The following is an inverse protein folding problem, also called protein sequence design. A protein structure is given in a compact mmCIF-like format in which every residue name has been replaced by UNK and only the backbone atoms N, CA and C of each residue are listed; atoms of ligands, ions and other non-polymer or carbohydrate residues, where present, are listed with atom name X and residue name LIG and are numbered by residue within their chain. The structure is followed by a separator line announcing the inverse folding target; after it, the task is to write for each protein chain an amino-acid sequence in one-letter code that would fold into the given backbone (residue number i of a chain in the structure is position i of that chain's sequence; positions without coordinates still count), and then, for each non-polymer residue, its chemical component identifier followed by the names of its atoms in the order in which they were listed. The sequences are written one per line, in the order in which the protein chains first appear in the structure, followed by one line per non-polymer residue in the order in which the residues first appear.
data_IF_392122162824
#
_entry.id   IF_392122162824
#
_cell.length_a   1.000
_cell.length_b   1.000
_cell.length_c   1.000
_cell.angle_alpha   90.00
_cell.angle_beta   90.00
_cell.angle_gamma   90.00
#
_symmetry.space_group_name_H-M   'P 1'
#
loop_
_entity.id
_entity.type
_entity.pdbx_description
1 polymer ?
#
# COMPACT_ATOMS: atom_id res chain seq x y z
N UNK A 1 -9.87 -28.88 1.22
CA UNK A 1 -9.37 -28.98 -0.57
C UNK A 1 -8.96 -27.96 -0.71
N UNK A 2 -8.39 -27.83 -1.48
CA UNK A 2 -8.21 -26.61 -2.26
C UNK A 2 -9.01 -26.86 -3.87
N UNK A 3 -9.71 -25.78 -4.00
CA UNK A 3 -10.78 -25.71 -4.73
C UNK A 3 -9.90 -24.59 -5.73
N UNK A 4 -9.80 -24.68 -6.84
CA UNK A 4 -9.21 -23.94 -8.13
C UNK A 4 -11.08 -23.39 -8.24
N UNK A 5 -11.59 -22.43 -7.83
CA UNK A 5 -12.56 -21.78 -8.15
C UNK A 5 -12.73 -21.85 -9.17
N UNK A 6 -14.05 -22.06 -10.10
CA UNK A 6 -14.53 -21.89 -11.29
C UNK A 6 -14.88 -20.87 -11.31
N UNK A 7 -14.05 -20.10 -12.54
CA UNK A 7 -14.73 -18.76 -12.90
C UNK A 7 -13.59 -17.73 -12.70
N UNK A 8 -12.45 -18.68 -12.70
CA UNK A 8 -10.95 -17.83 -12.30
C UNK A 8 -10.39 -17.89 -13.71
N UNK A 9 -9.96 -17.10 -14.20
CA UNK A 9 -9.61 -16.81 -15.87
C UNK A 9 -8.21 -17.30 -16.06
N UNK A 10 -7.70 -17.52 -14.97
CA UNK A 10 -6.31 -17.77 -15.08
C UNK A 10 -5.84 -19.16 -15.34
N UNK A 11 -7.61 -20.25 -14.96
CA UNK A 11 -7.54 -21.70 -15.62
C UNK A 11 -8.43 -22.12 -16.55
N UNK A 12 -8.53 -20.53 -17.61
CA UNK A 12 -9.58 -21.10 -18.54
C UNK A 12 -8.17 -21.13 -19.80
N UNK A 13 -8.46 -21.92 -20.87
CA UNK A 13 -7.74 -22.06 -21.83
C UNK A 13 -8.39 -21.29 -22.78
N UNK A 14 -7.45 -21.10 -24.04
CA UNK A 14 -8.21 -19.83 -25.35
C UNK A 14 -9.19 -20.65 -25.82
N UNK A 15 -9.80 -21.90 -26.00
CA UNK A 15 -10.89 -22.33 -25.94
C UNK A 15 -12.27 -22.22 -25.43
N UNK A 16 -12.10 -21.23 -24.13
CA UNK A 16 -12.83 -21.44 -23.34
C UNK A 16 -13.33 -22.51 -22.23
N UNK A 17 -13.04 -23.03 -22.15
CA UNK A 17 -12.73 -24.13 -21.45
C UNK A 17 -11.38 -23.89 -20.06
N UNK A 18 -11.87 -24.81 -18.97
CA UNK A 18 -11.09 -24.42 -17.51
C UNK A 18 -10.50 -25.60 -17.26
N UNK A 19 -9.27 -25.63 -17.38
CA UNK A 19 -9.13 -26.95 -16.38
C UNK A 19 -9.10 -27.34 -15.25
N UNK A 20 -9.60 -28.00 -15.04
CA UNK A 20 -9.73 -29.00 -13.66
C UNK A 20 -8.84 -29.63 -12.46
N UNK A 21 -9.17 -30.05 -11.66
CA UNK A 21 -8.36 -31.02 -10.94
C UNK A 21 -9.22 -32.47 -11.98
N UNK A 22 -7.91 -33.24 -11.74
CA UNK A 22 -7.87 -34.97 -12.17
C UNK A 22 -8.26 -35.52 -10.25
N UNK A 23 -9.71 -35.32 -10.20
CA UNK A 23 -10.09 -35.74 -8.67
C UNK A 23 -9.56 -37.25 -8.10
N UNK A 24 -9.46 -38.54 -9.38
CA UNK A 24 -8.64 -39.33 -9.24
C UNK A 24 -7.60 -39.78 -8.80
N UNK A 25 -6.29 -38.89 -9.71
CA UNK A 25 -5.24 -38.82 -9.33
C UNK A 25 -4.56 -37.60 -8.48
N UNK A 26 -5.62 -37.13 -7.34
CA UNK A 26 -5.05 -35.79 -6.73
C UNK A 26 -5.27 -36.25 -5.30
N UNK A 27 -5.03 -35.18 -4.50
CA UNK A 27 -4.50 -35.42 -3.39
C UNK A 27 -3.40 -36.15 -2.55
N UNK A 28 -2.43 -36.18 -3.50
CA UNK A 28 -1.13 -37.10 -3.04
C UNK A 28 -0.51 -36.27 -1.79
N UNK A 29 -0.22 -36.85 -0.90
CA UNK A 29 0.29 -36.58 0.32
C UNK A 29 2.00 -36.47 0.14
N UNK A 30 2.56 -35.43 0.28
CA UNK A 30 3.41 -34.87 0.09
C UNK A 30 4.41 -34.26 1.58
N UNK A 31 5.51 -34.49 2.34
CA UNK A 31 6.13 -34.12 3.39
C UNK A 31 5.84 -32.60 4.38
N UNK A 32 5.02 -31.90 3.07
CA UNK A 32 4.92 -30.04 3.72
C UNK A 32 3.66 -30.01 2.87
N UNK A 33 2.24 -30.76 2.15
CA UNK A 33 1.39 -30.63 1.57
C UNK A 33 0.79 -31.74 0.78
N UNK A 34 -0.24 -31.60 -0.27
CA UNK A 34 -0.58 -31.87 -1.31
C UNK A 34 -0.56 -32.10 -2.99
N UNK A 35 -0.24 -32.89 -3.44
CA UNK A 35 -0.09 -33.05 -4.99
C UNK A 35 -1.37 -32.91 -5.56
N UNK A 36 -1.60 -31.98 -6.27
CA UNK A 36 -2.95 -32.06 -7.40
C UNK A 36 -2.99 -32.35 -8.49
N UNK A 37 -2.95 -33.45 -9.55
CA UNK A 37 -2.59 -33.84 -10.66
C UNK A 37 -3.82 -33.24 -11.49
N UNK A 38 -3.73 -32.38 -12.42
CA UNK A 38 -5.00 -30.92 -13.36
C UNK A 38 -5.03 -32.10 -14.55
N UNK A 39 -6.19 -32.20 -14.98
CA UNK A 39 -7.07 -32.59 -16.24
C UNK A 39 -6.06 -32.54 -17.82
N UNK A 40 -5.53 -30.93 -17.52
CA UNK A 40 -4.91 -30.06 -18.62
C UNK A 40 -3.94 -29.69 -18.30
N UNK A 41 -2.33 -29.49 -19.17
CA UNK A 41 -1.88 -28.61 -18.56
C UNK A 41 -2.21 -26.92 -18.88
N UNK A 42 -1.98 -26.41 -17.38
CA UNK A 42 -2.09 -25.04 -17.54
C UNK A 42 -1.21 -23.56 -18.64
N UNK A 43 -2.02 -23.18 -19.78
CA UNK A 43 -1.36 -22.63 -20.56
C UNK A 43 -1.00 -21.21 -20.06
N UNK A 44 -0.14 -20.81 -20.03
CA UNK A 44 0.14 -19.69 -19.89
C UNK A 44 -0.70 -18.72 -21.44
N UNK A 45 -1.40 -17.62 -20.65
CA UNK A 45 -2.11 -16.73 -21.40
C UNK A 45 -1.94 -15.25 -20.99
N UNK A 46 -1.06 -14.61 -21.70
CA UNK A 46 -0.56 -12.50 -21.45
C UNK A 46 -1.45 -12.31 -21.58
N UNK A 47 -2.24 -12.22 -22.29
CA UNK A 47 -3.56 -11.31 -22.55
C UNK A 47 -4.70 -11.43 -21.07
N UNK A 48 -4.47 -12.58 -20.41
CA UNK A 48 -5.30 -13.36 -19.53
C UNK A 48 -4.96 -12.84 -18.11
N UNK A 49 -3.68 -12.91 -18.18
CA UNK A 49 -2.79 -12.62 -17.14
C UNK A 49 -2.72 -10.95 -16.57
N UNK A 50 -2.56 -10.32 -18.07
CA UNK A 50 -2.56 -8.58 -17.93
C UNK A 50 -3.87 -8.14 -17.31
N UNK A 51 -5.18 -8.71 -18.53
CA UNK A 51 -6.61 -7.90 -18.13
C UNK A 51 -6.99 -8.36 -16.65
N UNK A 52 -7.18 -9.73 -16.25
CA UNK A 52 -7.41 -10.58 -15.32
C UNK A 52 -7.13 -10.94 -14.31
N UNK A 53 -5.91 -11.12 -13.93
CA UNK A 53 -5.18 -11.70 -13.25
C UNK A 53 -4.57 -10.18 -12.60
N UNK A 54 -3.67 -9.76 -12.79
CA UNK A 54 -2.71 -9.07 -12.63
C UNK A 54 -3.55 -7.26 -12.45
N UNK A 55 -4.53 -7.11 -13.55
CA UNK A 55 -5.04 -5.68 -13.37
C UNK A 55 -6.64 -5.76 -12.18
N UNK A 56 -5.37 -5.67 -11.01
CA UNK A 56 -5.96 -5.71 -9.42
C UNK A 56 -5.46 -4.67 -8.66
N UNK A 57 -5.97 -4.11 -7.88
CA UNK A 57 -5.56 -3.10 -7.04
C UNK A 57 -4.08 -4.33 -5.91
N UNK A 58 -3.11 -3.04 -6.24
CA UNK A 58 -2.26 -3.87 -5.44
C UNK A 58 -1.77 -2.87 -4.25
N UNK A 59 -2.16 -3.54 -3.22
CA UNK A 59 -1.81 -2.47 -1.64
C UNK A 59 -0.39 -3.19 -0.79
N UNK A 60 0.46 -2.49 -0.39
CA UNK A 60 1.29 -3.31 0.04
C UNK A 60 2.15 -2.43 1.71
N UNK A 61 2.65 -2.72 2.48
CA UNK A 61 2.87 -2.23 3.06
C UNK A 61 4.23 -1.45 3.15
N UNK A 62 4.70 -0.48 3.61
CA UNK A 62 6.14 -0.16 3.61
C UNK A 62 6.89 -0.80 4.23
N UNK A 63 6.76 -1.45 5.27
CA UNK A 63 7.70 -2.15 6.57
C UNK A 63 7.82 -3.40 5.58
N UNK A 64 6.91 -3.97 4.70
CA UNK A 64 7.08 -4.56 4.25
C UNK A 64 8.15 -5.25 3.02
N UNK A 65 8.34 -3.72 2.30
CA UNK A 65 9.04 -3.86 1.08
C UNK A 65 10.36 -4.67 1.54
N UNK A 66 11.19 -3.78 2.38
CA UNK A 66 12.95 -4.38 2.64
C UNK A 66 12.57 -5.74 2.87
N UNK A 67 13.25 -6.66 2.59
CA UNK A 67 13.39 -8.00 3.54
C UNK A 67 14.25 -8.08 4.98
N UNK A 68 15.02 -7.28 4.59
CA UNK A 68 15.80 -7.48 5.90
C UNK A 68 14.88 -6.51 7.30
N UNK A 69 13.99 -6.33 6.80
CA UNK A 69 13.08 -5.16 7.97
C UNK A 69 11.64 -7.10 8.81
N UNK A 70 11.23 -7.84 7.74
CA UNK A 70 10.39 -8.46 7.50
C UNK A 70 11.57 -10.03 8.33
N UNK A 71 12.98 -10.34 7.31
CA UNK A 71 13.18 -11.76 7.67
C UNK A 71 14.19 -11.51 9.46
N UNK A 72 14.74 -10.28 9.80
CA UNK A 72 15.43 -10.46 10.77
C UNK A 72 14.15 -9.82 12.01
N UNK A 73 12.95 -9.98 12.05
CA UNK A 73 11.68 -9.57 13.04
C UNK A 73 11.86 -8.11 13.79
N UNK A 74 12.37 -7.56 12.80
CA UNK A 74 11.77 -5.78 13.00
C UNK A 74 10.78 -5.39 13.42
N UNK A 75 10.04 -5.60 12.23
CA UNK A 75 8.67 -5.86 12.37
C UNK A 75 8.13 -6.37 13.71
N UNK A 76 7.28 -5.51 14.70
CA UNK A 76 6.26 -5.90 15.70
C UNK A 76 8.13 -5.72 16.91
N UNK A 77 8.78 -5.21 16.29
CA UNK A 77 9.76 -5.14 17.22
C UNK A 77 9.45 -4.50 19.08
N UNK A 78 8.91 -3.52 18.25
CA UNK A 78 8.23 -2.79 19.73
C UNK A 78 6.42 -3.27 20.00
N UNK A 79 6.19 -4.16 20.52
CA UNK A 79 4.86 -4.40 20.88
C UNK A 79 4.27 -3.29 22.21
N UNK A 80 5.13 -2.54 22.93
CA UNK A 80 4.84 -1.63 23.80
C UNK A 80 3.96 -0.28 23.17
N UNK A 81 3.03 0.19 22.97
CA UNK A 81 2.96 1.35 22.53
C UNK A 81 3.40 2.13 23.22
N UNK A 82 3.31 1.96 24.46
CA UNK A 82 4.12 3.15 25.26
C UNK A 82 5.62 3.39 25.31
N UNK A 83 6.28 2.64 24.65
CA UNK A 83 7.56 2.72 24.17
C UNK A 83 7.65 3.46 22.95
N UNK A 84 8.28 4.80 23.65
CA UNK A 84 8.42 6.08 22.13
C UNK A 84 9.89 5.47 21.44
N UNK A 85 10.48 4.16 21.90
CA UNK A 85 11.83 4.15 20.98
C UNK A 85 11.57 2.86 19.85
N UNK A 86 11.17 3.80 18.39
CA UNK A 86 10.73 3.27 17.47
C UNK A 86 12.69 2.10 17.42
N UNK A 87 12.95 1.16 16.55
CA UNK A 87 14.09 0.69 16.07
C UNK A 87 14.68 1.36 14.93
N UNK A 88 16.10 1.94 15.25
CA UNK A 88 16.87 2.67 14.83
C UNK A 88 17.51 1.89 13.65
N UNK A 89 17.32 1.99 12.21
CA UNK A 89 18.09 1.78 11.13
C UNK A 89 19.26 2.34 10.41
N UNK A 90 20.30 1.84 10.27
CA UNK A 90 21.41 2.25 9.90
C UNK A 90 21.02 2.64 8.04
N UNK A 91 21.71 3.90 7.44
CA UNK A 91 21.38 4.17 5.73
C UNK A 91 21.68 2.99 5.00
N UNK A 92 22.44 2.08 5.62
CA UNK A 92 23.24 0.59 4.78
C UNK A 92 22.65 -0.63 4.86
N UNK A 93 21.41 -0.55 6.02
CA UNK A 93 21.26 -1.63 6.71
C UNK A 93 19.91 -2.71 5.21
N UNK A 94 19.04 -2.03 4.75
CA UNK A 94 17.82 -2.52 3.91
C UNK A 94 18.85 -2.60 2.26
N UNK A 95 20.14 -2.60 2.17
CA UNK A 95 20.87 -2.44 0.60
C UNK A 95 20.03 -1.67 -0.27
N UNK A 96 19.42 -2.28 -1.68
CA UNK A 96 19.03 -1.51 -2.42
C UNK A 96 17.35 -1.34 -2.46
N UNK A 97 16.70 -1.68 -1.53
CA UNK A 97 15.63 -2.12 -1.05
C UNK A 97 14.64 -0.65 -0.36
N UNK A 98 16.04 -0.05 -0.10
CA UNK A 98 15.37 1.34 1.41
C UNK A 98 17.12 1.95 1.30
N UNK A 99 17.09 3.24 0.80
CA UNK A 99 18.41 4.03 0.84
C UNK A 99 17.88 5.07 1.44
N UNK A 100 19.12 6.00 2.32
CA UNK A 100 18.61 7.41 2.78
C UNK A 100 19.76 7.64 3.15
N UNK A 101 20.12 9.10 3.05
CA UNK A 101 21.01 10.33 3.88
C UNK A 101 21.34 10.04 4.88
N UNK A 102 22.69 10.05 5.63
CA UNK A 102 23.44 10.16 6.48
C UNK A 102 23.19 11.18 7.59
N UNK A 103 22.46 12.60 6.77
CA UNK A 103 21.52 13.76 7.65
C UNK A 103 20.44 13.23 8.37
N UNK A 104 19.73 12.01 8.38
CA UNK A 104 18.63 11.91 8.76
C UNK A 104 18.03 11.18 9.74
N UNK A 105 17.64 10.56 10.53
CA UNK A 105 17.25 9.56 11.59
C UNK A 105 15.97 8.72 10.83
N UNK A 106 16.18 7.06 10.48
CA UNK A 106 14.90 6.45 10.34
C UNK A 106 14.69 5.79 11.68
N UNK A 107 13.43 5.76 11.55
CA UNK A 107 12.68 4.85 12.95
C UNK A 107 11.96 4.07 12.11
N UNK A 108 11.47 2.56 12.56
CA UNK A 108 10.79 1.46 12.25
C UNK A 108 10.04 1.59 13.68
N UNK A 109 8.79 1.61 13.33
CA UNK A 109 8.00 1.69 14.48
C UNK A 109 6.82 0.35 13.78
N UNK A 110 6.70 -0.31 15.10
CA UNK A 110 6.23 -1.84 14.91
C UNK A 110 5.30 -1.85 16.19
N UNK A 111 3.97 -1.68 16.34
CA UNK A 111 3.38 -2.11 17.58
C UNK A 111 1.66 -1.83 17.06
N UNK A 112 1.37 -3.07 17.52
CA UNK A 112 0.06 -3.28 17.32
C UNK A 112 -1.24 -2.04 18.16
N UNK A 113 -0.62 -1.08 18.46
CA UNK A 113 -1.42 0.16 19.14
C UNK A 113 -1.66 1.30 18.39
N UNK A 114 -0.85 1.26 17.48
CA UNK A 114 -0.69 2.50 16.44
C UNK A 114 -1.65 2.23 15.32
N UNK A 115 -2.28 2.94 14.81
CA UNK A 115 -3.55 3.63 14.01
C UNK A 115 -3.09 3.66 12.55
N UNK A 116 -2.22 2.83 12.16
CA UNK A 116 -1.71 2.49 10.89
C UNK A 116 -1.94 0.65 10.12
N UNK A 117 -1.98 1.14 8.81
CA UNK A 117 -2.16 -0.30 8.04
C UNK A 117 -1.01 -1.38 8.60
N UNK A 118 -1.71 -2.01 9.07
CA UNK A 118 -0.54 -3.61 9.97
C UNK A 118 0.04 -3.14 10.80
N UNK A 119 -0.02 -1.71 11.72
CA UNK A 119 -0.16 -1.41 12.76
C UNK A 119 1.54 -1.22 13.35
N UNK A 120 2.24 -0.63 11.88
CA UNK A 120 3.91 0.20 11.96
C UNK A 120 3.71 0.97 10.58
N UNK A 121 5.00 1.57 10.96
CA UNK A 121 5.14 2.85 9.80
C UNK A 121 6.72 2.74 10.10
N UNK A 122 7.31 3.84 8.74
CA UNK A 122 8.44 4.20 8.50
C UNK A 122 8.93 5.22 8.86
N UNK A 123 9.06 6.41 9.55
CA UNK A 123 9.59 7.66 9.74
C UNK A 123 11.15 8.01 9.18
N UNK A 124 11.01 8.86 8.64
CA UNK A 124 12.14 9.71 8.37
C UNK A 124 12.12 11.53 8.99
N UNK A 125 13.26 11.27 9.77
CA UNK A 125 13.67 12.50 10.52
C UNK A 125 14.18 13.43 9.91
N UNK A 126 14.45 14.62 10.40
CA UNK A 126 15.07 15.84 9.70
C UNK A 126 15.38 16.18 8.57
N UNK A 127 16.49 16.54 7.76
CA UNK A 127 16.75 16.74 6.56
C UNK A 127 16.90 14.99 5.57
N UNK A 128 15.87 14.57 6.02
CA UNK A 128 15.45 13.17 5.07
C UNK A 128 15.81 13.75 3.42
N UNK A 129 16.41 12.03 2.65
CA UNK A 129 16.53 12.07 1.25
C UNK A 129 16.40 10.78 0.92
N UNK A 130 15.72 9.86 0.70
CA UNK A 130 15.53 8.33 1.23
C UNK A 130 14.55 7.66 -0.80
N UNK A 131 15.25 6.96 -0.37
CA UNK A 131 14.62 5.75 -1.89
C UNK A 131 14.29 4.32 -1.71
N UNK A 132 13.07 4.50 -1.46
CA UNK A 132 12.25 3.21 -2.16
C UNK A 132 12.08 2.70 -2.96
N UNK A 133 12.49 1.39 -3.22
CA UNK A 133 12.15 0.20 -4.15
C UNK A 133 10.61 -0.44 -3.73
N UNK A 134 9.70 -0.12 -4.93
CA UNK A 134 8.44 -0.42 -4.76
C UNK A 134 8.42 -1.87 -5.61
N UNK A 135 7.39 -2.27 -5.42
CA UNK A 135 7.16 -3.64 -5.62
C UNK A 135 7.03 -3.49 -7.27
N UNK A 136 7.28 -5.09 -8.14
CA UNK A 136 6.98 -4.51 -9.49
C UNK A 136 5.24 -4.34 -10.02
N UNK A 137 4.83 -3.70 -10.89
CA UNK A 137 4.01 -3.10 -11.37
C UNK A 137 3.85 -3.85 -12.88
N UNK A 138 2.37 -4.16 -12.93
CA UNK A 138 2.25 -4.81 -14.27
C UNK A 138 2.07 -3.45 -15.54
N UNK A 139 2.23 -3.68 -16.61
CA UNK A 139 1.95 -2.55 -17.71
C UNK A 139 0.65 -2.97 -17.90
N UNK A 140 0.25 -1.18 -18.17
CA UNK A 140 -1.32 -0.77 -17.42
C UNK A 140 -1.21 1.19 -17.34
N UNK A 141 -2.24 1.60 -17.26
CA UNK A 141 -2.69 2.87 -16.64
C UNK A 141 -2.91 2.56 -15.22
N UNK A 142 -1.90 3.45 -14.08
CA UNK A 142 -2.09 3.15 -12.77
C UNK A 142 -2.82 4.37 -12.35
N UNK A 143 -2.91 4.79 -11.51
CA UNK A 143 -3.02 5.42 -10.18
C UNK A 143 -2.35 4.86 -8.62
N UNK A 144 -1.26 6.22 -8.37
CA UNK A 144 -0.68 5.70 -7.61
C UNK A 144 -0.57 6.80 -6.31
N UNK A 145 -0.81 6.16 -4.93
CA UNK A 145 -1.68 6.74 -3.58
C UNK A 145 -0.68 6.17 -2.78
N UNK A 146 -0.06 7.26 -1.98
CA UNK A 146 0.50 6.71 -0.71
C UNK A 146 -0.70 6.84 0.44
N UNK A 147 -0.79 5.91 1.98
CA UNK A 147 -1.61 6.01 2.93
C UNK A 147 -0.69 6.08 4.18
N UNK A 148 -0.92 7.60 5.05
CA UNK A 148 -0.49 7.71 6.01
C UNK A 148 -1.06 8.56 7.27
N UNK A 149 -0.67 8.78 8.31
CA UNK A 149 -1.61 9.32 9.28
C UNK A 149 -0.99 10.74 9.65
N UNK A 150 -1.87 11.48 9.15
CA UNK A 150 -1.72 13.37 9.32
C UNK A 150 -1.65 13.33 11.19
N UNK A 151 -0.54 14.17 11.24
CA UNK A 151 -0.13 14.72 12.53
C UNK A 151 0.46 16.26 12.69
N UNK A 152 0.21 16.75 13.73
CA UNK A 152 1.08 18.28 13.50
C UNK A 152 2.42 17.92 13.28
N UNK A 153 3.24 17.45 13.85
CA UNK A 153 5.12 17.08 14.05
C UNK A 153 5.10 16.46 12.81
N UNK A 154 4.43 15.59 11.77
CA UNK A 154 5.01 15.47 10.43
C UNK A 154 5.12 16.83 9.78
N UNK A 155 6.38 16.32 8.38
CA UNK A 155 6.80 17.63 7.73
C UNK A 155 5.94 17.38 6.26
N UNK A 156 6.67 17.63 5.53
CA UNK A 156 7.00 17.46 4.19
C UNK A 156 7.64 17.64 2.87
N UNK A 157 7.72 16.73 2.06
CA UNK A 157 8.26 16.56 1.46
C UNK A 157 8.08 16.10 -0.25
N UNK A 158 9.12 16.28 -0.92
CA UNK A 158 8.92 16.61 -2.40
C UNK A 158 8.82 14.93 -2.83
N UNK A 159 8.37 14.66 -3.55
CA UNK A 159 7.83 12.86 -4.11
C UNK A 159 9.06 13.48 -5.63
N UNK A 160 9.55 12.34 -6.29
CA UNK A 160 10.04 12.16 -7.22
C UNK A 160 9.69 10.32 -7.57
N UNK A 161 9.05 9.96 -8.52
CA UNK A 161 8.64 8.49 -9.04
C UNK A 161 9.98 8.76 -10.54
N UNK A 162 10.42 7.04 -10.18
CA UNK A 162 11.41 6.86 -11.46
C UNK A 162 12.15 8.09 -11.14
N UNK A 163 13.21 8.95 -10.52
CA UNK A 163 13.61 9.74 -10.97
C UNK A 163 12.97 11.52 -11.12
N UNK A 164 11.56 11.46 -11.50
CA UNK A 164 10.77 12.26 -12.08
C UNK A 164 10.51 13.48 -11.33
N UNK A 165 10.07 14.31 -10.75
CA UNK A 165 9.56 15.14 -9.51
C UNK A 165 8.14 15.06 -10.10
N UNK A 166 7.20 14.64 -8.89
CA UNK A 166 5.84 14.24 -9.25
C UNK A 166 5.18 15.77 -8.14
N UNK A 167 4.45 16.34 -8.96
CA UNK A 167 3.72 16.97 -8.06
C UNK A 167 3.70 18.13 -7.32
N UNK A 168 2.87 18.64 -6.43
CA UNK A 168 3.70 19.60 -5.40
C UNK A 168 4.07 19.01 -4.11
N UNK A 169 4.74 19.42 -3.66
CA UNK A 169 5.04 18.38 -1.95
C UNK A 169 4.36 18.74 -0.68
N UNK A 170 4.40 16.80 -0.56
CA UNK A 170 2.93 16.44 -0.05
C UNK A 170 3.54 16.85 1.73
N UNK A 171 2.01 17.39 1.89
CA UNK A 171 2.22 17.99 3.74
C UNK A 171 1.13 17.03 4.36
N UNK A 172 2.35 16.18 5.17
CA UNK A 172 1.63 15.31 6.06
C UNK A 172 1.03 15.52 6.97
N UNK A 173 1.03 16.99 7.55
CA UNK A 173 -0.31 18.08 8.43
C UNK A 173 -1.71 17.73 7.92
N UNK A 174 -1.38 17.63 6.40
CA UNK A 174 -3.13 17.89 6.29
C UNK A 174 -4.01 16.55 6.70
N UNK A 175 -4.81 16.96 7.36
CA UNK A 175 -5.72 15.99 7.67
C UNK A 175 -5.52 15.81 9.50
N UNK A 176 -4.43 16.68 10.17
CA UNK A 176 -4.50 16.18 11.68
C UNK A 176 -5.66 16.69 12.36
N UNK A 177 -6.50 18.00 11.86
CA UNK A 177 -7.19 18.70 12.46
C UNK A 177 -8.51 17.93 12.30
N UNK A 178 -9.89 17.21 12.93
CA UNK A 178 -10.60 16.79 12.41
C UNK A 178 -11.75 18.38 11.48
N UNK A 179 -12.34 18.14 10.52
CA UNK A 179 -12.52 19.17 9.82
C UNK A 179 -11.92 20.06 8.72
N UNK A 180 -10.68 19.35 8.91
CA UNK A 180 -9.60 20.20 7.88
C UNK A 180 -10.06 20.26 6.51
N UNK A 181 -10.53 21.64 5.66
CA UNK A 181 -11.20 21.94 4.55
C UNK A 181 -10.33 21.28 3.52
N UNK A 182 -9.23 21.04 3.97
CA UNK A 182 -8.10 20.57 2.60
C UNK A 182 -8.02 19.36 1.96
N UNK A 183 -8.78 18.59 3.18
CA UNK A 183 -8.89 17.42 2.95
C UNK A 183 -10.72 16.79 3.12
N UNK A 184 -11.50 17.82 3.83
CA UNK A 184 -12.64 18.02 3.54
C UNK A 184 -13.32 16.33 3.89
N UNK A 185 -12.53 15.93 4.88
CA UNK A 185 -13.28 14.45 6.06
C UNK A 185 -14.52 14.80 6.22
N UNK A 186 -14.94 13.50 6.15
CA UNK A 186 -16.83 13.92 6.98
C UNK A 186 -16.72 12.38 7.28
N UNK A 187 -17.20 11.89 8.75
CA UNK A 187 -17.44 10.58 8.75
C UNK A 187 -19.01 9.94 8.09
N UNK A 188 -18.97 9.09 7.64
CA UNK A 188 -19.67 8.13 6.77
C UNK A 188 -20.92 8.15 6.93
N UNK A 189 -21.00 7.94 8.49
CA UNK A 189 -22.32 7.63 9.46
C UNK A 189 -22.93 8.86 9.29
N UNK A 190 -22.19 10.30 9.56
CA UNK A 190 -22.52 11.39 9.38
C UNK A 190 -23.48 11.87 8.07
N UNK A 191 -23.19 11.08 6.82
CA UNK A 191 -23.49 11.62 5.68
C UNK A 191 -24.62 10.68 5.57
N UNK A 192 -25.55 11.18 4.37
CA UNK A 192 -27.15 10.49 3.87
C UNK A 192 -27.00 9.59 3.06
N UNK A 193 -25.78 8.62 2.53
CA UNK A 193 -25.67 8.24 1.58
C UNK A 193 -24.32 7.60 1.88
N UNK A 194 -24.14 7.29 3.19
CA UNK A 194 -22.25 6.13 3.93
C UNK A 194 -21.38 7.21 3.35
N UNK A 195 -21.65 8.07 3.07
CA UNK A 195 -20.02 8.72 2.51
C UNK A 195 -19.18 9.04 1.42
N UNK A 196 -20.75 8.28 0.29
CA UNK A 196 -19.99 8.35 -1.36
C UNK A 196 -19.65 9.66 -1.67
N UNK A 197 -20.57 10.71 -1.50
CA UNK A 197 -20.42 12.13 -2.41
C UNK A 197 -19.39 12.60 -1.47
N UNK A 198 -18.91 12.52 -0.38
CA UNK A 198 -17.97 12.89 0.23
C UNK A 198 -16.65 11.73 0.24
N UNK A 199 -16.57 11.32 -0.50
CA UNK A 199 -15.11 10.56 -0.64
C UNK A 199 -14.58 10.97 -2.72
N UNK A 200 -15.99 11.05 -3.41
CA UNK A 200 -16.04 12.06 -4.46
C UNK A 200 -15.02 13.68 -4.21
N UNK A 201 -15.56 14.26 -3.37
CA UNK A 201 -14.77 15.65 -2.62
C UNK A 201 -13.92 15.77 -2.54
N UNK A 202 -13.63 14.55 -1.56
CA UNK A 202 -11.93 14.25 -1.14
C UNK A 202 -10.95 14.32 -2.06
N UNK A 203 -11.69 13.19 -3.31
CA UNK A 203 -10.87 12.75 -4.40
C UNK A 203 -10.53 13.92 -5.28
N UNK A 204 -11.26 14.74 -5.65
CA UNK A 204 -11.11 15.74 -6.42
C UNK A 204 -10.18 16.69 -5.63
N UNK A 205 -9.39 16.98 -4.18
CA UNK A 205 -8.92 17.62 -3.38
C UNK A 205 -7.15 16.80 -3.38
N UNK A 206 -7.48 15.65 -4.16
CA UNK A 206 -6.59 14.55 -4.15
C UNK A 206 -6.31 13.91 -2.97
N UNK A 207 -7.04 13.57 -1.62
CA UNK A 207 -7.28 12.67 -0.77
C UNK A 207 -8.05 12.19 -0.75
N UNK A 208 -8.15 11.06 0.27
CA UNK A 208 -8.98 9.62 0.18
C UNK A 208 -9.00 9.28 1.62
N UNK A 209 -10.05 8.56 2.14
CA UNK A 209 -10.27 7.86 3.54
C UNK A 209 -9.39 6.61 3.28
N UNK A 210 -8.67 6.45 4.64
CA UNK A 210 -8.04 4.85 4.63
C UNK A 210 -9.43 3.87 3.55
N UNK A 211 -8.56 3.03 3.29
CA UNK A 211 -9.80 1.82 2.73
C UNK A 211 -10.11 0.91 4.00
N UNK A 212 -12.00 0.73 3.51
CA UNK A 212 -12.42 -0.45 4.94
C UNK A 212 -11.83 -1.63 5.14
N UNK A 213 -11.04 -2.22 4.21
CA UNK A 213 -10.49 -3.42 4.68
C UNK A 213 -9.41 -3.06 5.78
N UNK A 214 -8.87 -1.78 6.41
CA UNK A 214 -7.63 -1.52 7.05
C UNK A 214 -8.66 -1.11 8.56
N UNK A 215 -7.59 -1.90 9.38
CA UNK A 215 -8.05 -1.77 10.58
C UNK A 215 -7.19 -1.45 11.94
N UNK A 216 -7.40 -0.44 12.61
CA UNK A 216 -7.03 -0.20 13.73
C UNK A 216 -6.72 -1.70 14.41
N UNK A 217 -5.77 -2.25 14.90
CA UNK A 217 -5.71 -3.73 15.67
C UNK A 217 -6.61 -3.32 16.61
N UNK A 218 -5.94 -2.31 17.87
CA UNK A 218 -5.54 -2.45 19.09
C UNK A 218 -7.17 -2.05 19.21
N UNK A 219 -7.77 -1.41 18.57
CA UNK A 219 -9.05 -1.01 19.11
C UNK A 219 -10.57 -1.38 18.47
N UNK A 220 -10.29 -2.35 17.08
CA UNK A 220 -10.75 -2.87 16.18
C UNK A 220 -11.53 -2.04 15.45
N UNK A 221 -11.25 -0.61 15.03
CA UNK A 221 -11.73 0.28 14.39
C UNK A 221 -11.19 0.07 12.95
N UNK A 222 -12.48 0.42 12.40
CA UNK A 222 -12.05 0.57 10.45
C UNK A 222 -11.12 2.24 10.85
N UNK A 223 -9.88 1.68 9.89
CA UNK A 223 -9.06 3.05 9.78
C UNK A 223 -9.88 4.04 9.21
N UNK A 224 -10.68 4.16 8.26
CA UNK A 224 -11.54 4.91 7.37
C UNK A 224 -12.76 5.87 8.59
N UNK A 225 -12.98 5.15 9.37
CA UNK A 225 -13.37 6.14 10.42
C UNK A 225 -12.70 7.33 11.34
N UNK A 226 -11.81 7.23 11.39
CA UNK A 226 -10.33 7.74 11.57
C UNK A 226 -9.90 9.05 10.57
N UNK A 227 -10.48 10.07 10.76
CA UNK A 227 -9.94 11.31 10.04
C UNK A 227 -8.44 11.89 9.65
N UNK A 228 -7.83 11.13 10.32
CA UNK A 228 -6.45 11.40 10.19
C UNK A 228 -5.33 10.27 9.32
N UNK A 229 -6.08 9.37 9.27
CA UNK A 229 -5.73 7.66 8.57
C UNK A 229 -6.31 8.39 7.13
N UNK A 230 -5.33 8.65 6.34
CA UNK A 230 -5.73 9.26 4.70
C UNK A 230 -4.55 8.59 3.75
N UNK A 231 -5.31 8.55 2.42
CA UNK A 231 -4.54 8.35 1.25
C UNK A 231 -4.58 9.31 0.68
N UNK A 232 -2.98 9.49 0.18
CA UNK A 232 -2.79 10.83 -0.87
C UNK A 232 -2.80 10.18 -2.35
N UNK A 233 -3.66 10.98 -3.15
CA UNK A 233 -2.76 10.48 -4.35
C UNK A 233 -2.03 11.66 -5.12
N UNK A 234 -0.94 10.61 -5.55
CA UNK A 234 0.52 11.37 -6.23
C UNK A 234 -0.13 11.64 -7.56
N UNK A 235 -0.26 10.45 -8.43
CA UNK A 235 -0.42 10.91 -10.04
C UNK A 235 -1.04 9.72 -10.66
N UNK A 236 -0.73 9.73 -11.87
CA UNK A 236 -1.55 8.54 -12.38
C UNK A 236 -0.13 8.22 -13.42
N UNK A 237 0.42 6.61 -13.85
CA UNK A 237 1.15 6.60 -14.63
C UNK A 237 1.08 5.49 -15.82
N UNK A 238 1.83 5.43 -16.85
CA UNK A 238 1.01 5.01 -17.66
C UNK A 238 2.89 3.45 -18.09
N UNK A 239 2.58 2.35 -17.70
CA UNK A 239 3.54 1.61 -17.62
C UNK A 239 3.33 0.34 -18.80
N UNK A 240 4.63 0.65 -19.57
CA UNK A 240 4.34 -0.32 -20.82
C UNK A 240 5.21 -1.70 -20.78
N UNK A 241 6.38 -1.58 -19.62
CA UNK A 241 6.88 -3.16 -19.27
C UNK A 241 6.98 -3.29 -17.36
N UNK A 242 6.26 -4.68 -17.52
CA UNK A 242 6.27 -5.14 -16.23
C UNK A 242 7.68 -4.73 -15.52
N UNK A 243 7.66 -4.00 -14.19
CA UNK A 243 8.90 -3.46 -13.72
C UNK A 243 8.59 -3.24 -12.58
N UNK A 244 10.09 -3.06 -11.47
CA UNK A 244 9.94 -1.89 -10.20
C UNK A 244 10.21 -0.55 -10.70
N UNK A 245 9.61 0.63 -9.29
CA UNK A 245 9.59 1.43 -9.32
C UNK A 245 10.34 2.32 -8.20
N UNK A 246 11.42 3.15 -8.75
CA UNK A 246 11.69 3.89 -7.39
C UNK A 246 10.83 5.27 -7.03
N UNK A 247 10.51 5.36 -5.53
CA UNK A 247 10.04 6.73 -4.66
C UNK A 247 10.97 6.99 -4.03
N UNK A 248 11.52 8.46 -4.27
CA UNK A 248 12.44 9.01 -3.93
C UNK A 248 11.48 10.14 -3.10
N UNK A 249 11.85 10.33 -1.70
CA UNK A 249 11.25 11.57 -0.90
C UNK A 249 12.21 12.47 -0.50
N UNK A 250 12.10 13.91 -0.85
CA UNK A 250 13.18 14.88 0.19
C UNK A 250 12.25 15.58 0.54
N UNK A 251 13.16 16.12 2.03
CA UNK A 251 12.49 16.83 2.80
C UNK A 251 12.17 18.69 2.31
N UNK A 252 11.46 19.33 2.21
CA UNK A 252 11.13 20.58 1.63
C UNK A 252 11.00 21.79 3.22
N UNK A 253 10.98 20.68 4.11
CA UNK A 253 10.48 22.09 5.43
C UNK A 253 11.81 21.79 6.53
N UNK A 254 11.96 22.28 7.48
CA UNK A 254 13.27 22.44 8.30
C UNK A 254 13.46 21.03 9.35
N UNK A 255 14.47 20.94 9.82
CA UNK A 255 15.12 19.53 10.45
C UNK A 255 14.04 19.73 12.02
N UNK A 256 13.57 18.75 12.08
CA UNK A 256 12.72 18.06 13.65
C UNK A 256 11.56 17.40 12.82
N UNK A 257 11.13 17.75 11.70
CA UNK A 257 10.23 16.94 10.86
C UNK A 257 10.56 16.10 10.96
N UNK A 258 9.21 15.02 10.59
CA UNK A 258 9.22 13.70 9.85
C UNK A 258 8.09 13.33 9.18
N UNK A 259 8.65 12.57 7.98
CA UNK A 259 7.53 12.34 6.81
C UNK A 259 7.76 10.60 7.59
N UNK A 260 5.98 10.16 7.71
CA UNK A 260 5.88 9.38 8.05
C UNK A 260 5.34 8.14 6.61
N UNK A 261 5.38 6.90 6.76
CA UNK A 261 5.12 6.13 5.51
C UNK A 261 4.60 5.30 5.71
N UNK A 262 3.02 4.62 5.67
CA UNK A 262 2.16 3.52 5.93
C UNK A 262 2.10 2.14 4.94
N UNK A 263 1.68 2.78 3.64
CA UNK A 263 1.24 1.84 3.20
C UNK A 263 1.63 2.51 1.52
N UNK A 264 1.58 1.39 0.38
CA UNK A 264 1.09 2.01 -0.67
C UNK A 264 0.17 1.38 -1.54
N UNK A 265 -0.09 1.90 -2.45
CA UNK A 265 -1.27 1.29 -3.27
C UNK A 265 -0.97 1.76 -5.39
N UNK A 266 -1.02 0.70 -5.76
CA UNK A 266 -1.41 0.96 -7.63
C UNK A 266 -2.84 0.69 -7.24
N UNK A 267 -4.06 1.18 -8.53
CA UNK A 267 -4.77 0.74 -8.98
C UNK A 267 -4.81 0.97 -9.92
N UNK A 268 -5.60 0.19 -10.53
CA UNK A 268 -6.17 0.22 -12.82
C UNK A 268 -7.11 1.28 -12.49
N UNK A 269 -6.82 2.24 -13.13
CA UNK A 269 -7.03 3.77 -13.43
C UNK A 269 -8.74 3.63 -13.92
N UNK A 270 -9.20 2.17 -14.55
CA UNK A 270 -10.77 2.07 -15.38
C UNK A 270 -11.18 1.32 -13.80
N UNK A 271 -10.29 1.02 -12.80
CA UNK A 271 -11.30 0.29 -11.48
C UNK A 271 -11.55 0.99 -10.50
N UNK A 272 -10.86 2.33 -10.64
CA UNK A 272 -11.01 2.96 -9.32
C UNK A 272 -12.14 3.08 -8.81
N UNK A 273 -13.67 3.55 -9.75
CA UNK A 273 -14.84 3.81 -8.98
C UNK A 273 -15.53 2.42 -8.41
N UNK A 274 -14.94 1.01 -8.98
CA UNK A 274 -15.76 -0.08 -8.00
C UNK A 274 -14.93 -0.33 -6.85
N UNK A 275 -13.71 -0.05 -6.81
CA UNK A 275 -13.12 0.10 -5.44
C UNK A 275 -13.24 0.41 -4.71
N UNK A 276 -12.91 2.24 -4.94
CA UNK A 276 -13.23 3.45 -4.23
C UNK A 276 -14.48 3.59 -3.98
N UNK A 277 -15.95 2.88 -3.60
CA UNK A 277 -16.93 3.51 -3.57
C UNK A 277 -17.86 4.90 -4.56
N UNK A 278 -16.86 4.98 -5.18
CA UNK A 278 -17.02 6.13 -6.08
C UNK A 278 -18.72 6.55 -6.69
N UNK A 279 -19.62 5.46 -6.73
CA UNK A 279 -20.85 5.00 -7.44
C UNK A 279 -21.88 4.39 -5.97
#
# INVERSE_FOLDING_TARGET
IMEIKAGNKINQQSNGDYVGIDEANSNIEALNGYIHTLKNILVYDDAVMRNDVLHKRIRFDAMSLPPQLTNNNIRWHNVDISDANGYTVTPDYCGEYFTFNDACSCLMWGSQGWAAFQGDEINMKDNYDFTLRLLPVPPGNWEFRIGYNAEGWRGMGQIYFDGVITGTPVDLKIGDVQGDARTGWVADESTADDGVENDKMMRNLGYMKAPESCWYAHDNIPLRDWYKALRYIVNQYSFQDYGAHKLRMRSVDFAGREFSIDYFEFIPVDMIRDEDRLY
#
